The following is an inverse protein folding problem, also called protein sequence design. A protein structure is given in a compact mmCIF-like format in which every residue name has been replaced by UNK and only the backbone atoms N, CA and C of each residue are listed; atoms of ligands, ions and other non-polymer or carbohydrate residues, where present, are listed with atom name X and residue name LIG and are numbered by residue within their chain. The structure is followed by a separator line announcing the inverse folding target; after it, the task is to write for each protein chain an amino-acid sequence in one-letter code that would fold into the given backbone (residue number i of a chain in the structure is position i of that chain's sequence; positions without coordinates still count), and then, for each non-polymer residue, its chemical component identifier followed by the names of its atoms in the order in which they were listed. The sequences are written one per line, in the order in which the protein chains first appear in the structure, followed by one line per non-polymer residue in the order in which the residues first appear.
data_IF_484097434727
#
_entry.id   IF_484097434727
#
_cell.length_a   1.000
_cell.length_b   1.000
_cell.length_c   1.000
_cell.angle_alpha   90.00
_cell.angle_beta   90.00
_cell.angle_gamma   90.00
#
_symmetry.space_group_name_H-M   'P 1'
#
loop_
_entity.id
_entity.type
_entity.pdbx_description
1 polymer ?
#
# COMPACT_ATOMS: atom_id res chain seq x y z
N UNK A 1 -5.65 -4.27 8.17
CA UNK A 1 -4.68 -3.38 9.37
C UNK A 1 -5.66 -3.69 10.78
N UNK A 2 -4.85 -4.28 11.74
CA UNK A 2 -5.27 -4.38 13.20
C UNK A 2 -4.96 -3.56 13.97
N UNK A 3 -3.32 -3.49 14.04
CA UNK A 3 -2.76 -2.05 14.46
C UNK A 3 -3.59 -0.71 14.53
N UNK A 4 -3.88 0.02 13.23
CA UNK A 4 -5.02 0.93 12.88
C UNK A 4 -6.33 0.45 14.16
N UNK A 5 -6.79 -0.80 13.95
CA UNK A 5 -7.70 -0.87 14.16
C UNK A 5 -7.83 -1.00 15.76
N UNK A 6 -6.61 -1.46 16.31
CA UNK A 6 -6.93 -1.74 17.70
C UNK A 6 -6.59 -0.26 18.45
N UNK A 7 -5.83 0.55 17.69
CA UNK A 7 -5.81 1.78 18.69
C UNK A 7 -6.79 3.35 17.50
N UNK A 8 -7.72 2.39 16.64
CA UNK A 8 -8.74 3.32 16.39
C UNK A 8 -9.72 5.02 16.93
N UNK A 9 -9.43 4.55 18.48
CA UNK A 9 -9.78 5.51 19.46
C UNK A 9 -8.87 6.20 19.94
N UNK A 10 -7.41 6.57 19.67
CA UNK A 10 -6.73 7.41 19.60
C UNK A 10 -6.69 8.08 18.34
N UNK A 11 -7.33 7.27 17.48
CA UNK A 11 -7.18 8.90 16.11
C UNK A 11 -8.76 9.40 15.75
N UNK A 12 -9.54 9.00 16.74
CA UNK A 12 -10.99 9.88 16.65
C UNK A 12 -12.06 9.14 15.94
N UNK A 13 -11.08 7.35 15.46
CA UNK A 13 -12.17 6.90 14.14
C UNK A 13 -13.33 5.91 14.92
N UNK A 14 -14.34 5.55 13.93
CA UNK A 14 -14.97 4.57 14.31
C UNK A 14 -14.57 3.31 13.96
N UNK A 15 -14.38 2.17 14.97
CA UNK A 15 -14.15 1.37 14.65
C UNK A 15 -14.47 0.69 13.28
N UNK A 16 -13.50 0.06 12.91
CA UNK A 16 -13.88 -0.82 11.30
C UNK A 16 -12.54 -0.32 10.34
N UNK A 17 -12.48 1.07 9.96
CA UNK A 17 -11.18 1.69 8.76
C UNK A 17 -10.21 1.20 9.22
N UNK A 18 -9.93 0.02 8.63
CA UNK A 18 -7.82 0.05 9.03
C UNK A 18 -7.64 1.01 7.67
N UNK A 19 -8.02 1.44 6.94
CA UNK A 19 -7.03 2.20 6.03
C UNK A 19 -6.76 3.78 6.28
N UNK A 20 -8.36 4.41 6.88
CA UNK A 20 -8.69 5.66 6.74
C UNK A 20 -7.92 6.82 7.24
N UNK A 21 -6.71 6.43 8.41
CA UNK A 21 -5.26 7.24 8.24
C UNK A 21 -4.95 7.33 7.05
N UNK A 22 -4.54 6.53 6.37
CA UNK A 22 -3.35 6.27 5.49
C UNK A 22 -4.37 7.28 4.09
N UNK A 23 -5.43 6.70 4.18
CA UNK A 23 -6.02 7.44 2.86
C UNK A 23 -6.54 8.84 3.27
N UNK A 24 -6.68 9.81 4.62
CA UNK A 24 -6.82 11.12 4.84
C UNK A 24 -5.38 11.53 4.60
N UNK A 25 -4.67 10.99 4.61
CA UNK A 25 -3.09 11.81 4.87
C UNK A 25 -2.79 11.65 3.06
N UNK A 26 -3.16 10.55 2.53
CA UNK A 26 -3.03 10.81 0.70
C UNK A 26 -4.11 12.10 0.38
N UNK A 27 -5.23 12.38 0.61
CA UNK A 27 -6.15 13.06 -0.10
C UNK A 27 -6.09 14.64 0.78
N UNK A 28 -6.15 14.40 1.88
CA UNK A 28 -5.81 15.81 2.81
C UNK A 28 -4.70 16.66 2.85
N UNK A 29 -3.17 15.83 2.94
CA UNK A 29 -2.06 16.34 3.25
C UNK A 29 -1.25 16.48 2.09
N UNK A 30 -1.12 15.40 1.53
CA UNK A 30 -0.39 15.32 0.19
C UNK A 30 -0.88 16.36 -1.13
N UNK A 31 -0.47 17.35 -1.26
CA UNK A 31 -0.66 17.90 -2.37
C UNK A 31 -0.84 17.39 -4.18
N UNK A 32 -1.34 17.52 -4.63
CA UNK A 32 -1.97 16.75 -6.16
C UNK A 32 -1.20 17.78 -6.93
N UNK A 33 -1.48 17.51 -8.39
CA UNK A 33 -1.64 18.09 -9.59
C UNK A 33 -0.27 17.78 -10.71
N UNK A 34 0.49 16.81 -9.65
CA UNK A 34 1.84 16.41 -10.87
C UNK A 34 1.60 15.21 -11.39
N UNK A 35 0.64 14.20 -11.03
CA UNK A 35 0.25 12.53 -11.29
C UNK A 35 1.74 12.16 -11.25
N UNK A 36 2.16 12.36 -10.07
CA UNK A 36 3.14 11.52 -9.42
C UNK A 36 3.22 10.88 -8.05
N UNK A 37 2.08 11.55 -7.66
CA UNK A 37 1.83 10.68 -6.36
C UNK A 37 0.64 9.69 -5.99
N UNK A 38 0.89 8.71 -5.96
CA UNK A 38 0.12 7.02 -6.03
C UNK A 38 -0.36 6.80 -4.57
N UNK A 39 -1.56 6.49 -4.22
CA UNK A 39 -2.07 5.55 -2.96
C UNK A 39 -2.47 4.39 -3.79
N UNK A 40 -1.93 2.97 -3.35
CA UNK A 40 -2.48 1.58 -3.97
C UNK A 40 -2.95 1.07 -1.88
N UNK A 41 -4.13 0.36 -2.48
CA UNK A 41 -4.18 -0.31 -1.36
C UNK A 41 -4.67 -1.80 -1.71
N UNK A 42 -3.67 -2.91 -1.15
CA UNK A 42 -3.70 -4.04 -1.27
C UNK A 42 -4.77 -5.32 -0.48
N UNK A 43 -5.79 -6.05 -1.44
CA UNK A 43 -6.44 -6.47 -0.59
C UNK A 43 -5.83 -8.00 0.17
N UNK A 44 -5.92 -8.32 1.39
CA UNK A 44 -5.64 -9.32 1.96
C UNK A 44 -4.10 -8.95 2.41
N UNK A 45 -3.51 -8.01 2.20
CA UNK A 45 -2.06 -7.31 2.78
C UNK A 45 -2.64 -6.57 4.33
N UNK A 46 -1.36 -6.90 5.11
CA UNK A 46 -1.04 -5.87 6.52
C UNK A 46 0.49 -5.19 5.92
N UNK A 47 0.32 -4.57 7.26
CA UNK A 47 1.86 -3.86 7.82
C UNK A 47 3.16 -4.26 7.35
N UNK A 48 3.14 -5.73 7.53
CA UNK A 48 4.34 -6.34 7.76
C UNK A 48 4.41 -7.44 6.15
N UNK A 49 3.08 -6.76 5.23
CA UNK A 49 3.38 -7.88 4.49
C UNK A 49 4.50 -7.71 3.07
N UNK A 50 4.89 -6.46 3.23
CA UNK A 50 6.64 -6.28 2.86
C UNK A 50 7.63 -7.19 2.94
N UNK A 51 7.38 -7.17 4.33
CA UNK A 51 8.69 -8.26 4.91
C UNK A 51 8.93 -9.75 4.67
N UNK A 52 10.23 -10.06 4.08
CA UNK A 52 10.29 -11.18 3.58
C UNK A 52 10.19 -12.59 5.37
N UNK A 53 11.07 -12.17 6.35
CA UNK A 53 10.95 -13.25 7.11
C UNK A 53 9.94 -12.41 8.78
N UNK A 54 9.59 -12.81 9.35
CA UNK A 54 8.79 -11.94 10.77
C UNK A 54 9.98 -11.97 11.55
N UNK A 55 9.57 -10.23 11.10
CA UNK A 55 10.93 -9.49 12.66
C UNK A 55 10.52 -10.00 13.78
N UNK A 56 11.51 -10.62 14.52
CA UNK A 56 10.84 -11.04 16.02
C UNK A 56 10.90 -9.49 16.82
N UNK A 57 12.21 -8.46 16.48
CA UNK A 57 11.94 -7.46 17.02
C UNK A 57 11.04 -6.46 17.28
N UNK A 58 10.18 -6.80 16.13
CA UNK A 58 8.50 -6.01 15.90
C UNK A 58 7.52 -6.34 16.77
N UNK A 59 7.69 -5.84 18.32
CA UNK A 59 7.08 -6.04 19.61
C UNK A 59 5.54 -5.97 19.22
N UNK A 60 5.38 -5.37 18.72
CA UNK A 60 3.24 -5.30 18.19
C UNK A 60 3.26 -6.14 17.07
N UNK A 61 3.99 -6.85 16.48
CA UNK A 61 3.74 -7.60 14.85
C UNK A 61 2.24 -8.27 15.10
N UNK A 62 2.06 -9.06 16.12
CA UNK A 62 0.59 -9.60 16.89
C UNK A 62 -0.52 -9.19 16.81
N UNK A 63 -0.64 -7.93 16.94
CA UNK A 63 -1.70 -7.17 16.86
C UNK A 63 -2.07 -6.59 15.29
N UNK A 64 -1.10 -7.40 14.30
CA UNK A 64 -2.14 -7.33 13.45
C UNK A 64 -2.94 -7.53 12.63
N UNK A 65 -3.88 -7.72 11.58
CA UNK A 65 -4.85 -8.63 11.00
C UNK A 65 -3.45 -9.74 10.48
N UNK A 66 -4.48 -10.77 10.41
CA UNK A 66 -3.24 -12.19 9.23
C UNK A 66 -3.58 -11.45 8.22
N UNK A 67 -2.62 -12.20 7.33
CA UNK A 67 -2.71 -11.80 5.99
C UNK A 67 -3.47 -12.95 5.48
N UNK A 68 -4.40 -12.57 4.59
CA UNK A 68 -5.35 -13.84 3.77
C UNK A 68 -5.09 -13.50 2.43
N UNK A 69 -3.71 -13.13 1.85
CA UNK A 69 -3.17 -13.63 0.49
C UNK A 69 -1.68 -13.72 0.51
N UNK A 70 -1.08 -14.37 -0.32
CA UNK A 70 0.08 -14.92 -0.79
C UNK A 70 1.25 -14.03 -0.41
N UNK A 71 2.00 -13.75 0.58
CA UNK A 71 2.94 -13.10 1.32
C UNK A 71 3.95 -12.79 -0.24
N UNK A 72 4.61 -13.77 -0.73
CA UNK A 72 5.16 -13.57 -1.64
C UNK A 72 4.78 -12.69 -3.01
N UNK A 73 3.33 -12.88 -3.39
CA UNK A 73 2.60 -12.57 -4.50
C UNK A 73 2.81 -10.97 -3.96
N UNK A 74 2.71 -10.81 -2.47
CA UNK A 74 2.48 -9.32 -2.29
C UNK A 74 3.78 -8.72 -2.37
N UNK A 75 4.60 -9.05 -1.62
CA UNK A 75 5.90 -8.49 -1.30
C UNK A 75 6.03 -8.16 -3.20
N UNK A 76 6.29 -9.17 -3.81
CA UNK A 76 6.73 -9.12 -5.27
C UNK A 76 5.68 -7.72 -6.06
N UNK A 77 4.72 -8.01 -6.00
CA UNK A 77 3.28 -6.52 -6.47
C UNK A 77 4.30 -5.00 -5.71
N UNK A 78 4.30 -5.14 -4.79
CA UNK A 78 4.93 -3.82 -3.85
C UNK A 78 6.64 -3.42 -4.35
N UNK A 79 7.18 -4.82 -4.80
CA UNK A 79 8.58 -4.27 -5.28
C UNK A 79 8.10 -4.10 -6.51
N UNK A 80 7.61 -4.57 -7.08
CA UNK A 80 7.44 -4.08 -9.07
C UNK A 80 6.81 -2.74 -9.26
N UNK A 81 5.89 -2.46 -8.54
CA UNK A 81 5.03 -1.08 -8.22
C UNK A 81 5.83 -0.07 -7.98
N UNK A 82 6.87 -0.29 -6.62
CA UNK A 82 8.07 1.06 -6.40
C UNK A 82 9.21 0.61 -7.20
N UNK A 83 9.56 -0.29 -7.92
CA UNK A 83 10.69 0.28 -8.96
C UNK A 83 10.13 0.33 -10.15
N UNK A 84 8.60 0.33 -10.62
CA UNK A 84 7.72 0.92 -12.18
C UNK A 84 7.91 3.13 -11.31
N UNK A 85 7.92 2.59 -10.29
CA UNK A 85 7.37 4.35 -10.30
C UNK A 85 8.54 4.82 -9.77
N UNK A 86 9.64 4.08 -9.23
CA UNK A 86 11.31 4.98 -9.48
C UNK A 86 11.28 5.06 -10.89
N UNK A 87 11.48 4.49 -11.78
CA UNK A 87 11.77 4.62 -13.16
C UNK A 87 10.68 5.30 -14.07
N UNK A 88 9.86 5.14 -13.77
CA UNK A 88 8.80 6.91 -14.29
C UNK A 88 9.25 7.92 -13.74
N UNK A 89 9.52 8.14 -12.68
CA UNK A 89 9.41 9.11 -12.15
C UNK A 89 10.71 10.00 -11.55
N UNK A 90 11.39 8.83 -11.47
CA UNK A 90 12.83 9.44 -11.14
C UNK A 90 13.74 9.60 -11.89
N UNK A 91 14.09 8.11 -12.81
CA UNK A 91 15.15 7.64 -13.79
C UNK A 91 14.48 8.10 -15.36
N UNK A 92 13.01 8.88 -15.49
CA UNK A 92 12.33 9.24 -16.40
C UNK A 92 12.56 7.98 -17.58
N UNK A 93 12.59 6.62 -17.42
CA UNK A 93 12.49 5.96 -18.57
C UNK A 93 10.71 5.69 -19.24
N UNK A 94 10.81 6.01 -20.60
CA UNK A 94 9.60 6.20 -20.99
C UNK A 94 9.02 5.11 -21.31
N UNK A 95 9.21 3.73 -21.05
CA UNK A 95 8.67 2.62 -21.43
C UNK A 95 8.19 2.01 -19.65
N UNK A 96 8.55 2.62 -18.74
CA UNK A 96 8.16 2.37 -17.16
C UNK A 96 6.90 2.76 -17.10
N UNK A 97 6.60 3.61 -17.25
CA UNK A 97 4.87 4.78 -17.52
C UNK A 97 3.74 3.53 -18.13
N UNK A 98 4.09 2.95 -19.16
CA UNK A 98 2.93 2.43 -19.29
C UNK A 98 2.98 1.07 -18.63
N UNK A 99 4.03 0.39 -18.35
CA UNK A 99 4.33 -0.82 -17.51
C UNK A 99 3.56 -0.37 -16.23
N UNK A 100 4.28 0.76 -15.64
CA UNK A 100 2.88 0.75 -13.81
C UNK A 100 1.67 0.85 -14.10
N UNK A 101 0.65 1.63 -15.44
CA UNK A 101 -0.14 1.64 -15.32
C UNK A 101 -1.03 0.63 -15.98
N UNK A 102 -0.57 -0.36 -16.27
CA UNK A 102 -0.91 -1.58 -16.67
C UNK A 102 -0.87 -2.81 -15.83
N UNK A 103 0.00 -2.50 -14.73
CA UNK A 103 0.27 -2.86 -13.52
C UNK A 103 -1.12 -2.42 -12.38
N UNK A 104 -1.18 -1.59 -12.42
CA UNK A 104 -2.74 -0.94 -11.76
C UNK A 104 -4.10 -1.19 -12.14
N UNK A 105 -4.13 -0.53 -13.18
CA UNK A 105 -5.31 -1.32 -14.14
C UNK A 105 -5.99 -2.88 -14.16
N UNK A 106 -5.11 -3.27 -15.11
CA UNK A 106 -5.31 -4.68 -14.86
C UNK A 106 -5.53 -5.10 -13.74
N UNK A 107 -6.94 -6.40 -13.86
CA UNK A 107 -7.53 -6.92 -12.68
C UNK A 107 -6.11 -7.91 -11.94
N UNK A 108 -5.19 -7.05 -11.21
CA UNK A 108 -4.48 -7.90 -10.82
C UNK A 108 -5.41 -7.92 -8.99
N UNK A 109 -5.59 -9.49 -9.03
CA UNK A 109 -6.56 -9.59 -7.44
C UNK A 109 -6.62 -9.28 -6.03
N UNK A 110 -5.01 -8.51 -5.89
CA UNK A 110 -4.35 -8.42 -4.83
C UNK A 110 -5.01 -6.53 -4.72
N UNK A 111 -5.12 -6.02 -5.64
CA UNK A 111 -5.44 -4.72 -5.93
C UNK A 111 -6.83 -4.34 -5.62
N UNK A 112 -6.78 -3.72 -4.15
CA UNK A 112 -8.42 -3.55 -4.02
C UNK A 112 -8.17 -2.07 -4.59
N UNK A 113 -7.33 -0.86 -4.43
CA UNK A 113 -7.92 -0.17 -4.90
C UNK A 113 -6.37 0.77 -5.14
N UNK A 114 -6.48 2.07 -6.60
CA UNK A 114 -5.54 2.68 -6.30
C UNK A 114 -5.92 4.04 -6.78
N UNK A 115 -5.54 5.25 -6.23
CA UNK A 115 -5.54 6.54 -6.46
C UNK A 115 -4.41 7.18 -7.19
N UNK A 116 -4.18 8.20 -8.02
CA UNK A 116 -3.27 8.85 -8.57
C UNK A 116 -3.76 10.58 -8.36
N UNK A 117 -2.67 11.13 -8.14
CA UNK A 117 -3.31 13.13 -8.23
C UNK A 117 -1.64 13.56 -8.84
#
# INVERSE_FOLDING_TARGET
MGVIVANSGRYGMSTGDATHSVVRTFREAIPGGRDDTYLLLLEGANHFSIAGAPDTTAALSFLDLPTTQSAERTRSLIAETVGLFIDTHVRKKPEAAPLLEQLLRITNPIVASFERK
#
